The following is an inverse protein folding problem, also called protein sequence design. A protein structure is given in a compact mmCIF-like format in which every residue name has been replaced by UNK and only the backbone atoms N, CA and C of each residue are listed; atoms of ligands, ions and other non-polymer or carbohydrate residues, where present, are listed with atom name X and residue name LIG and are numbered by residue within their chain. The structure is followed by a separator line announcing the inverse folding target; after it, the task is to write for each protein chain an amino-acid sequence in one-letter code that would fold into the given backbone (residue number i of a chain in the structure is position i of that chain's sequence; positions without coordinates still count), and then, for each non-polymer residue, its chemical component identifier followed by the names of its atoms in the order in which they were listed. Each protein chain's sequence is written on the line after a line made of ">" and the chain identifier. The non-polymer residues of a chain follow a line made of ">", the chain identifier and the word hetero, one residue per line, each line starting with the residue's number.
data_IF_246132713333
#
_entry.id   IF_246132713333
#
_cell.length_a   1.000
_cell.length_b   1.000
_cell.length_c   1.000
_cell.angle_alpha   90.00
_cell.angle_beta   90.00
_cell.angle_gamma   90.00
#
_symmetry.space_group_name_H-M   'P 1'
#
loop_
_entity.id
_entity.type
_entity.pdbx_description
1 polymer ?
#
# COMPACT_ATOMS: atom_id res chain seq x y z
N UNK A 1 8.52 5.98 0.91
CA UNK A 1 8.36 4.55 0.09
C UNK A 1 6.85 4.96 -0.82
N UNK A 2 7.26 4.15 -2.30
CA UNK A 2 6.02 4.19 -3.03
C UNK A 2 5.62 3.03 -3.71
N UNK A 3 4.59 2.53 -3.60
CA UNK A 3 4.21 1.01 -4.24
C UNK A 3 3.32 1.24 -4.61
N UNK A 4 3.18 0.67 -6.05
CA UNK A 4 2.04 0.57 -7.67
C UNK A 4 1.89 -0.68 -7.70
N UNK A 5 0.57 -0.76 -7.66
CA UNK A 5 0.36 -2.09 -7.98
C UNK A 5 -1.55 -1.77 -8.62
N UNK A 6 -1.68 -2.87 -9.30
CA UNK A 6 -3.57 -3.03 -10.16
C UNK A 6 -4.41 -3.36 -8.99
N UNK A 7 -4.35 -4.14 -7.84
CA UNK A 7 -5.27 -4.60 -7.26
C UNK A 7 -4.83 -4.53 -5.50
N UNK A 8 -5.68 -4.31 -4.57
CA UNK A 8 -5.79 -4.64 -3.09
C UNK A 8 -5.23 -5.96 -3.18
N UNK A 9 -4.77 -6.82 -3.64
CA UNK A 9 -4.46 -7.98 -3.11
C UNK A 9 -2.53 -8.08 -3.34
N UNK A 10 -2.39 -7.71 -4.57
CA UNK A 10 -0.95 -7.03 -5.20
C UNK A 10 -0.30 -6.24 -3.77
N UNK A 11 -1.44 -4.94 -2.85
CA UNK A 11 -0.98 -4.10 -2.28
C UNK A 11 -0.56 -5.10 -0.50
N UNK A 12 -1.84 -5.82 -0.06
CA UNK A 12 -1.56 -6.15 0.51
C UNK A 12 -0.43 -7.51 0.77
N UNK A 13 0.19 -8.07 -0.34
CA UNK A 13 1.14 -8.60 -0.46
C UNK A 13 2.52 -8.44 -0.02
N UNK A 14 2.61 -6.93 -1.13
CA UNK A 14 4.11 -6.29 -0.77
C UNK A 14 4.03 -5.39 0.85
N UNK A 15 2.80 -4.99 1.45
CA UNK A 15 3.07 -4.73 2.57
C UNK A 15 3.52 -5.66 3.76
N UNK A 16 2.74 -6.78 3.33
CA UNK A 16 3.36 -8.19 4.41
C UNK A 16 4.56 -8.37 4.49
N UNK A 17 5.19 -8.57 3.02
CA UNK A 17 6.84 -8.81 2.83
C UNK A 17 7.44 -7.67 3.66
N UNK A 18 7.02 -6.68 3.78
CA UNK A 18 7.61 -5.28 4.46
C UNK A 18 7.93 -5.58 6.08
N UNK A 19 6.80 -6.52 6.62
CA UNK A 19 6.48 -6.82 7.79
C UNK A 19 5.20 -6.07 8.47
N UNK A 20 4.21 -5.66 7.62
CA UNK A 20 3.01 -4.83 7.73
C UNK A 20 1.73 -6.00 8.06
N UNK A 21 1.16 -6.38 8.99
CA UNK A 21 0.41 -7.21 8.83
C UNK A 21 -1.06 -6.90 8.98
N UNK A 22 -1.58 -5.86 9.66
CA UNK A 22 -3.05 -5.18 10.30
C UNK A 22 -3.23 -3.32 9.59
N UNK A 23 -4.03 -3.30 9.47
CA UNK A 23 -4.51 -1.69 8.96
C UNK A 23 -4.07 -0.68 10.11
N UNK A 24 -4.27 -1.72 11.09
CA UNK A 24 -3.64 -0.70 12.51
C UNK A 24 -1.68 -0.23 12.19
N UNK A 25 -1.14 -0.85 11.67
CA UNK A 25 0.18 -1.20 11.38
C UNK A 25 0.88 -0.17 10.52
N UNK A 26 -0.40 0.18 9.39
CA UNK A 26 0.23 1.39 8.34
C UNK A 26 0.99 2.45 8.95
N UNK A 27 2.39 2.42 8.06
CA UNK A 27 2.83 3.48 8.80
C UNK A 27 2.33 5.09 8.20
N UNK A 28 2.32 6.14 9.43
CA UNK A 28 1.22 7.32 9.45
C UNK A 28 2.72 8.37 8.77
N UNK A 29 2.62 8.92 7.73
CA UNK A 29 1.25 8.79 6.93
C UNK A 29 1.11 8.26 5.81
N UNK A 30 0.02 7.10 5.22
CA UNK A 30 -0.37 6.55 4.24
C UNK A 30 -1.28 7.14 3.67
N UNK A 31 -1.03 7.11 2.10
CA UNK A 31 -1.67 8.20 1.24
C UNK A 31 -2.31 7.17 0.48
N UNK A 32 -3.39 6.59 0.23
CA UNK A 32 -3.55 5.47 -1.05
C UNK A 32 -4.42 6.52 -2.26
N UNK A 33 -3.98 6.39 -3.36
CA UNK A 33 -4.84 7.07 -4.77
C UNK A 33 -4.97 5.95 -5.90
N UNK A 34 -5.94 6.12 -6.34
CA UNK A 34 -6.22 5.27 -7.37
C UNK A 34 -6.61 6.21 -8.50
N UNK A 35 -4.94 5.66 -9.79
CA UNK A 35 -5.06 6.42 -10.68
C UNK A 35 -5.23 5.83 -11.72
N UNK A 36 -5.74 5.99 -13.07
CA UNK A 36 -5.82 4.84 -14.45
C UNK A 36 -5.90 3.35 -14.14
N UNK A 37 -6.80 3.00 -12.98
CA UNK A 37 -6.70 1.72 -12.58
C UNK A 37 -5.42 0.69 -11.96
N UNK A 38 -4.89 2.08 -11.45
CA UNK A 38 -3.68 1.12 -10.69
C UNK A 38 -4.03 1.71 -8.94
N UNK A 39 -3.70 1.14 -7.89
CA UNK A 39 -3.45 1.80 -6.71
C UNK A 39 -2.37 2.27 -6.13
N UNK A 40 -1.68 3.30 -6.05
CA UNK A 40 -0.64 4.13 -5.45
C UNK A 40 -0.61 3.90 -4.32
N UNK A 41 0.34 3.48 -3.61
CA UNK A 41 0.61 3.62 -1.99
C UNK A 41 1.85 4.58 -1.23
N UNK A 42 1.34 5.35 -1.09
CA UNK A 42 3.11 6.29 -0.28
C UNK A 42 2.50 6.24 0.93
N UNK A 43 4.18 5.57 1.22
CA UNK A 43 4.49 5.61 2.52
C UNK A 43 5.66 6.60 2.90
N UNK A 44 4.68 7.95 3.75
CA UNK A 44 5.98 9.01 4.11
C UNK A 44 6.87 8.47 5.34
#
# INVERSE_FOLDING_TARGET
>A
MTIICRTSAQLVEVLRRQGFFLVTDLPRPLRLETRRGMLIARVS
#
